data_IF_776406561997
#
_entry.id   IF_776406561997
#
_cell.length_a   1.000
_cell.length_b   1.000
_cell.length_c   1.000
_cell.angle_alpha   90.00
_cell.angle_beta   90.00
_cell.angle_gamma   90.00
#
_symmetry.space_group_name_H-M   'P 1'
#
loop_
_entity.id
_entity.type
_entity.pdbx_description
1 polymer ?
#
# COMPACT_ATOMS: atom_id res chain seq x y z
N UNK A 1 -7.58 0.97 8.08
CA UNK A 1 -6.62 2.40 7.46
C UNK A 1 -4.88 2.42 6.57
N UNK A 2 -5.22 1.71 5.39
CA UNK A 2 -3.69 1.13 5.21
C UNK A 2 -3.60 2.15 4.00
N UNK A 3 -2.91 3.21 4.25
CA UNK A 3 -2.00 3.93 3.17
C UNK A 3 -1.15 2.86 2.87
N UNK A 4 -0.79 3.61 1.43
CA UNK A 4 0.67 2.89 0.73
C UNK A 4 1.37 3.13 1.56
N UNK A 5 2.19 1.64 2.15
CA UNK A 5 2.52 1.29 3.57
C UNK A 5 4.11 2.09 3.74
N UNK A 6 4.73 2.99 3.10
CA UNK A 6 5.68 3.94 3.20
C UNK A 6 5.32 5.27 2.46
N UNK A 7 4.43 5.19 1.76
CA UNK A 7 4.24 6.76 1.44
C UNK A 7 2.85 7.46 1.19
N UNK A 8 2.70 8.17 1.91
CA UNK A 8 1.32 8.97 2.00
C UNK A 8 0.96 9.22 2.92
N UNK A 9 1.04 9.09 4.02
CA UNK A 9 0.82 9.53 5.51
C UNK A 9 1.44 10.99 6.20
N UNK A 10 0.74 11.77 6.19
CA UNK A 10 1.05 13.40 6.48
C UNK A 10 1.09 12.64 7.88
N UNK A 11 1.88 13.47 8.59
CA UNK A 11 2.82 13.80 9.80
C UNK A 11 1.86 14.20 10.66
N UNK A 12 0.96 13.36 11.53
CA UNK A 12 0.03 13.59 12.13
C UNK A 12 -1.36 12.29 11.99
N UNK A 13 -1.76 11.42 11.22
CA UNK A 13 -2.34 10.83 10.82
C UNK A 13 -2.35 9.03 11.91
N UNK A 14 -2.07 8.93 13.18
CA UNK A 14 -2.10 7.12 13.44
C UNK A 14 -1.68 6.00 12.63
N UNK A 15 -0.07 5.86 12.63
CA UNK A 15 0.54 5.09 12.64
C UNK A 15 0.75 4.44 11.21
N UNK A 16 1.86 4.69 10.49
CA UNK A 16 2.70 3.97 9.59
C UNK A 16 2.46 2.67 10.59
N UNK A 17 1.80 1.13 9.35
CA UNK A 17 1.84 0.13 9.92
C UNK A 17 3.41 -0.42 9.95
N UNK A 18 4.29 -0.61 10.76
CA UNK A 18 5.37 -1.01 10.81
C UNK A 18 4.88 -2.94 11.46
N UNK A 19 4.70 -3.36 10.46
CA UNK A 19 4.41 -5.31 10.71
C UNK A 19 6.08 -5.81 10.89
N UNK A 20 7.06 -5.57 10.51
CA UNK A 20 8.29 -5.79 10.41
C UNK A 20 8.66 -6.85 8.80
N UNK A 21 7.64 -6.60 8.52
CA UNK A 21 7.78 -7.66 6.96
C UNK A 21 8.16 -6.97 5.91
N UNK A 22 9.17 -7.53 5.32
CA UNK A 22 10.21 -7.31 4.11
C UNK A 22 9.34 -6.96 2.95
N UNK A 23 8.55 -6.24 2.38
CA UNK A 23 7.66 -5.99 0.95
C UNK A 23 8.86 -5.77 -0.03
N UNK A 24 10.17 -5.43 0.31
CA UNK A 24 11.04 -5.15 -0.81
C UNK A 24 12.04 -6.01 -1.06
N UNK A 25 12.06 -6.54 -2.16
CA UNK A 25 13.62 -7.56 -2.28
C UNK A 25 14.55 -6.76 -3.52
N UNK A 26 15.83 -6.48 -3.80
CA UNK A 26 16.84 -6.57 -4.25
C UNK A 26 17.89 -7.28 -4.72
N UNK A 27 18.35 -7.30 -5.33
CA UNK A 27 19.82 -8.04 -6.06
C UNK A 27 21.05 -7.78 -6.54
N UNK A 28 21.83 -7.87 -6.26
CA UNK A 28 23.32 -7.37 -7.01
C UNK A 28 23.81 -8.34 -7.55
N UNK A 29 24.37 -8.02 -8.83
CA UNK A 29 25.23 -9.65 -9.67
C UNK A 29 26.52 -8.47 -9.34
N UNK A 30 27.77 -8.79 -9.15
CA UNK A 30 29.27 -8.64 -8.74
C UNK A 30 29.82 -9.59 -10.00
N UNK A 31 30.63 -8.71 -10.86
CA UNK A 31 30.88 -9.53 -12.39
C UNK A 31 32.15 -9.87 -12.26
N UNK A 32 32.93 -8.56 -11.29
CA UNK A 32 34.01 -9.62 -11.37
C UNK A 32 34.47 -10.88 -10.59
N UNK A 33 33.86 -11.00 -9.01
CA UNK A 33 33.55 -11.75 -8.53
C UNK A 33 32.59 -12.93 -8.75
N UNK A 34 31.43 -12.56 -9.62
CA UNK A 34 30.86 -14.01 -10.15
C UNK A 34 29.65 -14.13 -9.06
N UNK A 35 29.29 -13.12 -8.34
CA UNK A 35 28.55 -13.48 -7.27
C UNK A 35 27.12 -12.68 -7.41
N UNK A 36 26.12 -13.92 -7.38
CA UNK A 36 24.35 -13.27 -7.25
C UNK A 36 23.99 -13.16 -5.53
N UNK A 37 24.02 -11.53 -5.31
CA UNK A 37 23.61 -11.97 -3.54
C UNK A 37 21.95 -11.23 -3.74
N UNK A 38 21.49 -11.84 -2.63
CA UNK A 38 19.55 -11.29 -2.66
C UNK A 38 20.05 -10.49 -1.39
N UNK A 39 18.78 -10.02 -1.29
CA UNK A 39 18.41 -8.23 -0.19
C UNK A 39 17.22 -8.65 -0.03
N UNK A 40 16.73 -8.29 1.33
CA UNK A 40 15.26 -8.19 1.96
C UNK A 40 15.89 -6.73 3.03
N UNK A 41 14.49 -5.95 2.43
CA UNK A 41 14.22 -4.26 2.48
C UNK A 41 13.10 -4.37 3.34
N UNK A 42 13.18 -3.97 4.92
CA UNK A 42 11.74 -3.50 5.49
C UNK A 42 11.83 -2.49 6.26
N UNK A 43 10.78 -1.56 6.27
CA UNK A 43 10.94 -0.17 6.99
C UNK A 43 10.47 -0.55 8.23
N UNK A 44 11.41 0.05 9.56
CA UNK A 44 11.27 0.25 11.11
C UNK A 44 10.66 1.45 11.56
N UNK A 45 10.27 1.61 12.37
CA UNK A 45 9.83 2.84 12.76
C UNK A 45 11.52 3.60 13.39
N UNK A 46 11.76 4.76 12.66
CA UNK A 46 13.02 5.52 13.73
C UNK A 46 12.75 5.92 15.10
N UNK A 47 13.58 5.90 15.95
CA UNK A 47 13.99 5.47 17.15
C UNK A 47 13.55 7.10 18.12
N UNK A 48 14.03 8.03 17.15
CA UNK A 48 14.52 9.86 17.59
C UNK A 48 13.39 10.43 17.06
N UNK A 49 13.33 10.54 16.06
CA UNK A 49 12.51 11.13 15.06
C UNK A 49 11.53 10.86 14.16
N UNK A 50 9.78 11.42 14.01
CA UNK A 50 9.44 10.92 13.66
C UNK A 50 9.46 10.22 12.17
N UNK A 51 9.41 8.95 11.20
CA UNK A 51 10.03 8.81 10.42
C UNK A 51 10.06 7.02 10.15
N UNK A 52 10.20 6.53 9.06
CA UNK A 52 11.04 5.40 8.87
C UNK A 52 12.52 5.07 8.80
N UNK A 53 12.88 4.19 9.28
CA UNK A 53 14.01 3.45 9.03
C UNK A 53 13.92 2.41 8.00
N UNK A 54 14.99 2.18 7.16
CA UNK A 54 14.64 1.00 6.24
C UNK A 54 16.13 0.06 6.71
N UNK A 55 15.84 -1.11 7.27
CA UNK A 55 16.80 -2.07 7.30
C UNK A 55 17.07 -2.81 6.29
N UNK A 56 17.76 -3.62 5.71
CA UNK A 56 18.40 -4.29 4.34
C UNK A 56 19.40 -5.48 5.33
N UNK A 57 18.84 -6.55 4.83
CA UNK A 57 19.30 -7.68 5.22
C UNK A 57 19.26 -8.91 4.10
N UNK A 58 20.75 -9.33 3.73
CA UNK A 58 20.92 -10.15 2.76
C UNK A 58 20.22 -11.66 3.45
N UNK A 59 19.80 -12.07 2.50
CA UNK A 59 18.86 -13.46 2.03
C UNK A 59 20.04 -14.73 1.91
N UNK A 60 20.57 -14.34 0.96
CA UNK A 60 21.73 -15.19 0.36
C UNK A 60 22.93 -15.01 -0.54
N UNK A 61 23.73 -15.52 -0.51
CA UNK A 61 24.59 -14.87 -1.90
C UNK A 61 25.45 -16.39 -2.47
N UNK A 62 25.28 -15.94 -3.62
CA UNK A 62 25.52 -17.86 -4.71
C UNK A 62 26.98 -17.53 -5.45
N UNK A 63 27.74 -18.18 -5.77
CA UNK A 63 28.67 -18.16 -6.50
C UNK A 63 27.80 -18.27 -8.11
N UNK A 64 28.21 -18.08 -8.95
CA UNK A 64 27.62 -17.95 -10.20
C UNK A 64 28.60 -18.75 -11.36
N UNK A 65 29.96 -18.93 -10.79
CA UNK A 65 31.11 -19.33 -11.56
C UNK A 65 31.63 -20.59 -10.61
N UNK A 66 31.65 -21.65 -11.82
CA UNK A 66 32.76 -22.70 -11.23
C UNK A 66 32.02 -23.76 -10.56
N UNK A 67 30.67 -23.94 -9.80
CA UNK A 67 29.59 -24.33 -9.80
C UNK A 67 28.31 -24.65 -9.93
N UNK A 68 27.67 -25.83 -10.68
CA UNK A 68 26.53 -25.95 -11.04
C UNK A 68 25.30 -25.63 -10.64
N UNK A 69 25.30 -26.59 -9.29
CA UNK A 69 24.24 -26.58 -7.88
C UNK A 69 23.93 -25.36 -7.24
N UNK A 70 25.49 -24.33 -7.04
CA UNK A 70 25.07 -22.77 -6.55
C UNK A 70 24.64 -22.37 -7.57
N UNK A 71 24.89 -22.20 -8.89
CA UNK A 71 23.92 -21.43 -10.33
C UNK A 71 22.21 -21.68 -10.19
N UNK A 72 22.19 -22.46 -10.03
CA UNK A 72 20.66 -23.49 -10.10
C UNK A 72 20.37 -22.76 -9.39
N UNK A 73 20.40 -22.91 -7.69
CA UNK A 73 19.79 -22.57 -6.28
C UNK A 73 20.04 -20.85 -6.39
N UNK A 74 20.65 -20.39 -7.55
CA UNK A 74 20.89 -18.68 -7.29
C UNK A 74 19.28 -18.73 -8.33
N UNK A 75 19.45 -19.09 -9.60
CA UNK A 75 18.82 -18.65 -10.63
C UNK A 75 17.38 -19.04 -10.29
N UNK A 76 17.42 -20.20 -9.09
CA UNK A 76 16.03 -20.44 -8.42
C UNK A 76 15.47 -19.58 -7.34
N UNK A 77 16.32 -19.27 -6.58
CA UNK A 77 16.15 -18.59 -5.75
C UNK A 77 15.48 -17.04 -6.40
N UNK A 78 16.41 -16.69 -7.02
CA UNK A 78 16.13 -15.25 -7.88
C UNK A 78 14.94 -15.07 -8.62
N UNK A 79 14.50 -16.27 -9.26
CA UNK A 79 12.98 -16.03 -9.60
C UNK A 79 11.91 -16.66 -8.68
N UNK A 80 11.67 -17.18 -7.71
CA UNK A 80 10.69 -17.38 -6.68
C UNK A 80 11.03 -15.85 -6.06
N UNK A 81 11.96 -15.20 -6.03
CA UNK A 81 11.96 -13.99 -5.44
C UNK A 81 11.31 -13.23 -6.27
N UNK A 82 11.27 -13.09 -7.40
CA UNK A 82 10.81 -11.80 -8.10
C UNK A 82 9.28 -12.12 -8.43
N UNK A 83 8.40 -13.80 -8.29
CA UNK A 83 7.36 -14.06 -8.49
C UNK A 83 6.67 -13.90 -7.28
N UNK A 84 7.51 -13.72 -6.21
CA UNK A 84 6.39 -13.30 -4.61
C UNK A 84 6.78 -11.53 -4.70
N UNK A 85 7.90 -11.25 -5.11
CA UNK A 85 7.43 -9.41 -5.29
C UNK A 85 6.08 -8.98 -6.03
N UNK A 86 6.15 -10.02 -7.29
CA UNK A 86 5.47 -9.62 -8.07
C UNK A 86 3.47 -9.65 -7.47
N UNK A 87 3.19 -10.97 -6.33
CA UNK A 87 2.11 -11.15 -5.64
C UNK A 87 2.20 -10.48 -5.01
N UNK A 88 3.39 -9.50 -4.02
CA UNK A 88 2.77 -8.62 -3.08
C UNK A 88 2.43 -7.12 -4.07
N UNK A 89 3.09 -6.74 -5.08
CA UNK A 89 2.85 -5.55 -5.43
C UNK A 89 1.57 -6.33 -6.24
N UNK A 90 0.97 -6.75 -6.46
CA UNK A 90 -0.21 -7.27 -7.29
C UNK A 90 -1.43 -7.29 -6.00
N UNK A 91 -1.35 -7.71 -4.85
CA UNK A 91 -2.20 -7.50 -3.51
C UNK A 91 -2.16 -6.01 -3.40
N UNK A 92 -1.33 -5.29 -2.86
CA UNK A 92 -1.05 -4.18 -3.08
C UNK A 92 -1.56 -3.19 -3.72
N UNK A 93 -2.00 -3.65 -5.26
CA UNK A 93 -2.59 -3.20 -5.78
C UNK A 93 -4.13 -3.18 -5.77
N UNK A 94 -4.24 -5.00 -5.49
CA UNK A 94 -5.80 -5.25 -5.11
C UNK A 94 -6.30 -4.39 -4.26
N UNK A 95 -5.77 -3.99 -3.11
CA UNK A 95 -6.33 -3.90 -1.68
C UNK A 95 -6.32 -2.25 -2.08
N UNK A 96 -5.87 -1.62 -2.63
CA UNK A 96 -5.88 0.42 -3.30
C UNK A 96 -6.70 0.46 -4.05
N UNK A 97 -7.85 -0.40 -5.09
CA UNK A 97 -8.69 -0.39 -5.83
C UNK A 97 -9.58 -0.77 -4.94
N UNK A 98 -9.76 -1.75 -4.03
CA UNK A 98 -10.72 -1.81 -3.09
C UNK A 98 -11.36 -0.77 -2.39
N UNK A 99 -9.83 0.05 -1.74
CA UNK A 99 -10.48 0.73 -1.06
C UNK A 99 -11.03 2.27 -1.80
N UNK A 100 -10.72 2.71 -3.07
CA UNK A 100 -11.13 3.54 -4.06
C UNK A 100 -12.55 3.29 -4.06
N UNK A 101 -12.98 1.89 -4.54
CA UNK A 101 -14.63 1.50 -4.86
C UNK A 101 -15.42 1.57 -3.76
N UNK A 102 -14.73 1.41 -2.16
CA UNK A 102 -15.30 1.15 -1.01
C UNK A 102 -16.06 2.88 -0.39
N UNK A 103 -15.04 3.81 -0.95
CA UNK A 103 -14.45 5.53 -0.82
C UNK A 103 -15.64 5.95 -1.64
N UNK A 104 -15.67 5.44 -3.05
CA UNK A 104 -16.74 6.05 -4.13
C UNK A 104 -18.19 5.46 -3.69
N UNK A 105 -18.43 4.66 -3.01
CA UNK A 105 -19.37 4.06 -2.74
C UNK A 105 -19.97 5.04 -1.57
N UNK A 106 -19.49 4.88 -0.51
CA UNK A 106 -19.34 6.08 0.38
C UNK A 106 -19.81 7.17 -0.18
N UNK A 107 -19.08 7.80 -0.62
CA UNK A 107 -19.11 9.47 -1.26
C UNK A 107 -20.49 9.08 -2.16
N UNK A 108 -20.88 8.18 -2.82
CA UNK A 108 -22.31 8.12 -3.51
C UNK A 108 -23.72 8.03 -2.53
N UNK A 109 -23.49 7.35 -1.85
CA UNK A 109 -24.54 7.32 -0.28
C UNK A 109 -24.83 8.29 0.31
N UNK A 110 -23.52 9.08 0.67
CA UNK A 110 -23.64 10.47 0.96
C UNK A 110 -24.44 11.42 0.26
N UNK A 111 -24.10 11.55 -0.87
CA UNK A 111 -25.14 12.66 -1.96
C UNK A 111 -26.32 11.97 -1.86
N UNK A 112 -26.73 10.68 -2.13
CA UNK A 112 -27.99 10.55 -2.13
C UNK A 112 -28.88 10.47 -0.94
N UNK A 113 -28.43 10.62 0.11
CA UNK A 113 -28.92 10.60 1.70
C UNK A 113 -29.20 12.34 1.30
N UNK A 114 -28.24 13.32 1.20
CA UNK A 114 -28.45 14.47 1.40
C UNK A 114 -29.19 15.00 0.21
N UNK A 115 -29.11 14.87 -0.95
CA UNK A 115 -30.65 15.30 -1.91
C UNK A 115 -32.06 14.51 -1.75
N UNK A 116 -31.84 13.64 -0.82
CA UNK A 116 -33.41 13.07 -0.57
C UNK A 116 -33.76 13.50 1.04
N UNK A 117 -32.81 14.47 1.41
CA UNK A 117 -33.30 15.07 2.42
C UNK A 117 -33.82 16.81 2.26
N UNK A 118 -32.77 17.35 1.56
CA UNK A 118 -33.32 18.68 0.81
C UNK A 118 -34.72 18.63 0.19
N UNK A 119 -34.51 17.26 -0.78
CA UNK A 119 -36.18 17.09 -1.07
C UNK A 119 -37.63 16.86 -0.63
N UNK A 120 -37.13 16.37 0.95
CA UNK A 120 -38.36 15.74 1.86
C UNK A 120 -38.53 17.44 2.18
N UNK A 121 -37.58 18.75 2.53
CA UNK A 121 -37.55 19.88 3.76
C UNK A 121 -38.60 20.84 2.50
N UNK A 122 -38.35 20.69 0.76
CA UNK A 122 -38.90 21.46 -0.30
C UNK A 122 -41.11 20.97 -0.10
N UNK A 123 -41.08 19.98 0.36
CA UNK A 123 -42.45 19.69 0.46
C UNK A 123 -43.63 20.27 1.30
N UNK A 124 -42.62 20.15 2.73
CA UNK A 124 -43.26 20.47 3.97
C UNK A 124 -43.15 22.70 3.89
N UNK A 125 -42.90 23.25 2.55
CA UNK A 125 -42.98 25.01 2.99
C UNK A 125 -44.04 25.54 2.24
N UNK A 126 -44.92 24.74 1.32
CA UNK A 126 -45.93 25.87 0.37
C UNK A 126 -47.09 26.20 0.78
N UNK A 127 -47.53 25.42 2.26
CA UNK A 127 -48.73 25.35 2.87
C UNK A 127 -48.73 27.01 4.12
N UNK A 128 -48.72 27.61 4.09
CA UNK A 128 -48.49 29.05 4.89
C UNK A 128 -48.27 30.33 4.58
N UNK A 129 -48.80 30.59 3.67
CA UNK A 129 -49.07 32.29 3.54
C UNK A 129 -50.36 32.33 2.99
N UNK A 130 -51.57 32.32 2.83
CA UNK A 130 -52.71 33.17 2.84
C UNK A 130 -53.08 33.60 4.59
N UNK A 131 -53.22 35.05 4.87
CA UNK A 131 -53.59 35.92 5.65
C UNK A 131 -54.42 36.82 5.07
N UNK A 132 -55.69 36.98 5.56
CA UNK A 132 -56.09 38.04 5.18
C UNK A 132 -56.26 39.39 5.38
N UNK A 133 -56.08 40.48 4.57
CA UNK A 133 -55.58 41.63 4.02
C UNK A 133 -56.91 42.28 4.63
N UNK A 134 -56.83 43.29 5.57
CA UNK A 134 -57.70 44.42 5.56
C UNK A 134 -57.59 46.10 5.46
#
# INVERSE_FOLDING_TARGET
MHALRAYGKRAGDAGAVYDGDAYTLSSTFERDSGTLTLYATYPRKANRHGGSEYIMTTIDSWSMKGNMESWERAITAYRNARDWAREKREEAIGEANERVSAGDSTRTRITRSTLRSHAAKADEGEANQIGPGS
#
